data_IF_762061185102
#
_entry.id   IF_762061185102
#
_cell.length_a   1.000
_cell.length_b   1.000
_cell.length_c   1.000
_cell.angle_alpha   90.00
_cell.angle_beta   90.00
_cell.angle_gamma   90.00
#
_symmetry.space_group_name_H-M   'P 1'
#
loop_
_entity.id
_entity.type
_entity.pdbx_description
1 polymer ?
#
# COMPACT_ATOMS: atom_id res chain seq x y z
N UNK A 1 15.95 -5.27 28.32
CA UNK A 1 15.85 -4.82 26.77
C UNK A 1 15.46 -3.69 26.04
N UNK A 2 16.29 -2.75 26.01
CA UNK A 2 16.23 -1.15 25.12
C UNK A 2 15.44 -1.97 23.94
N UNK A 3 13.78 -1.12 23.74
CA UNK A 3 13.80 -1.63 22.61
C UNK A 3 14.02 -0.58 21.34
N UNK A 4 14.49 -1.04 20.58
CA UNK A 4 14.97 0.67 19.29
C UNK A 4 13.81 1.75 19.24
N UNK A 5 14.44 2.69 18.87
CA UNK A 5 13.79 3.87 19.04
C UNK A 5 12.43 3.54 17.99
N UNK A 6 11.16 3.36 17.81
CA UNK A 6 9.94 3.61 17.06
C UNK A 6 10.62 4.62 16.01
N UNK A 7 10.91 4.42 15.06
CA UNK A 7 10.43 5.17 13.99
C UNK A 7 9.39 4.98 12.90
N UNK A 8 8.59 6.04 12.82
CA UNK A 8 7.19 5.43 11.83
C UNK A 8 7.58 5.47 10.48
N UNK A 9 8.48 5.78 9.59
CA UNK A 9 8.82 5.31 8.51
C UNK A 9 8.99 4.27 8.57
N UNK A 10 9.48 3.64 9.04
CA UNK A 10 9.67 2.55 9.43
C UNK A 10 8.77 1.21 9.14
N UNK A 11 7.46 1.90 9.80
CA UNK A 11 6.31 1.10 9.93
C UNK A 11 6.02 1.07 8.42
N UNK A 12 5.54 2.58 8.04
CA UNK A 12 5.00 2.79 6.70
C UNK A 12 5.82 2.00 5.42
N UNK A 13 6.93 2.28 5.92
CA UNK A 13 7.98 1.39 4.65
C UNK A 13 7.96 -0.40 4.99
N UNK A 14 7.39 -0.95 5.58
CA UNK A 14 7.48 -2.18 5.86
C UNK A 14 5.94 -2.47 5.52
N UNK A 15 4.85 -1.90 5.64
CA UNK A 15 3.24 -2.34 5.53
C UNK A 15 3.21 -1.73 3.70
N UNK A 16 4.20 -0.80 3.46
CA UNK A 16 4.25 -0.70 1.28
C UNK A 16 5.16 -1.78 1.29
N UNK A 17 6.45 -2.16 1.91
CA UNK A 17 6.76 -3.70 1.08
C UNK A 17 6.03 -4.60 1.26
N UNK A 18 5.27 -5.22 2.16
CA UNK A 18 4.15 -5.91 1.97
C UNK A 18 3.35 -5.73 0.83
N UNK A 19 3.06 -5.15 0.97
CA UNK A 19 1.44 -4.73 0.06
C UNK A 19 2.71 -5.04 -1.66
N UNK A 20 3.23 -4.22 -2.06
CA UNK A 20 3.86 -4.72 -3.04
C UNK A 20 4.54 -5.78 -3.27
N UNK A 21 4.96 -7.01 -2.22
CA UNK A 21 5.47 -8.00 -2.56
C UNK A 21 4.07 -8.80 -2.89
N UNK A 22 2.87 -8.47 -2.31
CA UNK A 22 2.11 -9.29 -1.98
C UNK A 22 1.26 -9.69 -3.38
N UNK A 23 0.97 -7.97 -4.05
CA UNK A 23 0.91 -7.67 -5.06
C UNK A 23 1.82 -7.79 -6.90
N UNK A 24 2.76 -7.62 -6.06
CA UNK A 24 4.12 -8.52 -7.14
C UNK A 24 3.68 -10.13 -7.48
N UNK A 25 3.77 -10.58 -6.08
CA UNK A 25 4.03 -12.10 -6.08
C UNK A 25 2.59 -12.95 -6.89
N UNK A 26 1.03 -11.83 -6.94
CA UNK A 26 -0.20 -12.25 -7.30
C UNK A 26 0.23 -12.20 -8.91
N UNK A 27 0.99 -10.65 -9.55
CA UNK A 27 1.08 -10.24 -10.58
C UNK A 27 2.06 -11.24 -11.81
N UNK A 28 2.92 -11.78 -10.44
CA UNK A 28 4.05 -12.61 -11.59
C UNK A 28 3.45 -14.27 -11.48
N UNK A 29 2.93 -14.28 -10.73
CA UNK A 29 1.32 -15.63 -10.95
C UNK A 29 0.75 -15.64 -11.98
N UNK A 30 0.28 -15.00 -12.31
CA UNK A 30 -1.06 -14.39 -13.32
C UNK A 30 -0.16 -14.57 -14.99
N UNK A 31 1.14 -14.01 -14.48
CA UNK A 31 2.19 -13.95 -15.48
C UNK A 31 2.64 -14.76 -15.84
N UNK A 32 3.03 -15.72 -15.24
CA UNK A 32 3.46 -17.44 -14.92
C UNK A 32 2.21 -17.91 -16.52
N UNK A 33 1.01 -18.30 -15.11
CA UNK A 33 -0.13 -18.98 -15.57
C UNK A 33 -0.36 -18.53 -17.01
N UNK A 34 -0.50 -17.03 -17.69
CA UNK A 34 -0.53 -16.65 -18.60
C UNK A 34 0.67 -17.32 -20.07
N UNK A 35 1.89 -17.18 -19.43
CA UNK A 35 2.69 -18.12 -20.58
C UNK A 35 2.47 -19.48 -20.26
N UNK A 36 1.90 -20.15 -19.59
CA UNK A 36 1.04 -21.38 -20.13
C UNK A 36 -0.03 -22.01 -20.37
N UNK A 37 -0.42 -20.80 -20.84
CA UNK A 37 -1.65 -20.90 -21.74
C UNK A 37 -2.86 -20.78 -20.51
N UNK A 38 -3.23 -20.19 -19.57
CA UNK A 38 -3.66 -20.75 -18.50
C UNK A 38 -4.37 -19.32 -18.25
N UNK A 39 -5.51 -19.42 -17.38
CA UNK A 39 -6.16 -18.25 -16.77
C UNK A 39 -6.17 -17.90 -15.10
N UNK A 40 -5.42 -16.83 -14.76
CA UNK A 40 -5.40 -16.80 -13.41
C UNK A 40 -5.81 -15.35 -13.01
N UNK A 41 -6.78 -15.12 -11.90
CA UNK A 41 -7.46 -13.99 -11.67
C UNK A 41 -6.40 -13.54 -10.07
N UNK A 42 -5.59 -14.01 -9.71
CA UNK A 42 -4.46 -14.06 -8.52
C UNK A 42 -4.41 -12.30 -8.27
N UNK A 43 -4.14 -11.76 -9.47
CA UNK A 43 -3.68 -10.07 -9.11
C UNK A 43 -4.90 -9.70 -8.72
N UNK A 44 -6.19 -9.89 -9.55
CA UNK A 44 -6.97 -9.11 -9.22
C UNK A 44 -8.03 -9.24 -7.79
N UNK A 45 -7.98 -10.65 -6.82
CA UNK A 45 -8.26 -11.23 -5.87
C UNK A 45 -6.95 -10.48 -5.07
N UNK A 46 -6.01 -10.19 -5.32
CA UNK A 46 -5.20 -9.79 -4.25
C UNK A 46 -5.31 -8.32 -4.23
N UNK A 47 -5.78 -7.47 -5.48
CA UNK A 47 -5.75 -5.74 -5.17
C UNK A 47 -7.39 -6.14 -4.52
N UNK A 48 -8.64 -6.28 -5.16
CA UNK A 48 -9.73 -6.40 -4.65
C UNK A 48 -9.54 -6.95 -3.01
N UNK A 49 -9.01 -7.23 -2.46
CA UNK A 49 -7.99 -7.41 -0.96
C UNK A 49 -7.49 -6.06 -0.12
N UNK A 50 -6.07 -5.90 -0.99
CA UNK A 50 -5.51 -5.08 -0.21
C UNK A 50 -6.38 -3.39 -0.28
N UNK A 51 -6.70 -2.94 -1.98
CA UNK A 51 -7.02 -1.79 -1.58
C UNK A 51 -7.98 -1.53 -1.20
N UNK A 52 -9.22 -1.65 -0.19
CA UNK A 52 -10.06 -1.44 0.93
C UNK A 52 -8.92 -1.22 1.95
N UNK A 53 -8.28 -1.75 2.04
CA UNK A 53 -7.26 -1.77 3.25
C UNK A 53 -6.26 -0.84 3.51
N UNK A 54 -5.35 -0.80 2.28
CA UNK A 54 -4.58 0.00 2.09
C UNK A 54 -4.99 1.50 2.01
N UNK A 55 -6.32 1.83 2.04
CA UNK A 55 -7.03 2.85 1.75
C UNK A 55 -7.42 3.03 2.90
N UNK A 56 -7.76 2.32 4.17
CA UNK A 56 -8.33 2.78 5.48
C UNK A 56 -7.00 3.34 6.44
N UNK A 57 -5.80 1.67 6.01
CA UNK A 57 -4.51 2.20 6.68
C UNK A 57 -4.06 3.86 6.11
N UNK A 58 -3.71 3.75 5.02
CA UNK A 58 -3.80 5.33 4.62
C UNK A 58 -4.38 6.09 4.99
N UNK A 59 -5.39 6.12 5.24
CA UNK A 59 -6.39 7.55 5.63
C UNK A 59 -5.82 8.06 7.52
N UNK A 60 -5.93 6.73 8.08
CA UNK A 60 -5.14 6.67 9.41
C UNK A 60 -3.87 7.18 9.87
N UNK A 61 -2.67 6.50 8.77
CA UNK A 61 -1.30 7.27 8.77
C UNK A 61 -1.51 8.83 8.39
N UNK A 62 -2.24 9.35 7.40
CA UNK A 62 -2.46 10.17 7.30
C UNK A 62 -3.26 11.21 7.90
N UNK A 63 -4.06 10.84 8.79
CA UNK A 63 -4.27 11.99 10.26
C UNK A 63 -4.09 11.83 11.46
N UNK A 64 -3.02 10.90 11.71
CA UNK A 64 -2.04 10.61 12.42
C UNK A 64 -0.63 11.60 12.41
N UNK A 65 0.02 11.53 11.24
CA UNK A 65 0.47 12.52 10.24
C UNK A 65 0.37 13.80 10.54
N UNK A 66 -0.63 14.35 10.18
CA UNK A 66 -1.22 15.41 10.61
C UNK A 66 -1.31 15.94 12.36
N UNK A 67 -1.74 14.73 13.25
CA UNK A 67 -1.34 15.45 14.40
C UNK A 67 -0.17 15.27 15.04
N UNK A 68 0.66 14.56 14.29
CA UNK A 68 2.13 14.54 15.18
C UNK A 68 2.96 16.09 14.43
N UNK A 69 2.77 16.19 13.55
CA UNK A 69 3.07 17.57 12.68
C UNK A 69 2.29 18.75 13.14
N UNK A 70 1.06 18.99 13.49
CA UNK A 70 0.11 19.98 14.39
C UNK A 70 1.20 20.16 15.77
N UNK A 71 1.66 18.78 16.37
CA UNK A 71 1.88 18.94 17.77
C UNK A 71 3.29 19.41 17.84
N UNK A 72 4.03 18.93 16.84
CA UNK A 72 5.12 19.54 16.22
C UNK A 72 5.28 21.01 16.04
N UNK A 73 4.33 21.88 16.11
CA UNK A 73 4.92 22.57 15.59
C UNK A 73 4.74 23.15 14.26
N UNK A 74 4.59 22.08 12.94
CA UNK A 74 4.62 22.15 12.35
C UNK A 74 6.29 22.23 11.59
N UNK A 75 7.36 21.58 12.20
CA UNK A 75 8.47 21.73 11.96
C UNK A 75 8.90 19.76 12.10
N UNK A 76 8.03 19.27 12.11
CA UNK A 76 8.40 17.97 12.27
C UNK A 76 8.18 17.00 10.70
N UNK A 77 9.48 16.83 10.08
CA UNK A 77 9.39 15.97 8.92
C UNK A 77 8.89 14.47 9.14
N UNK A 78 9.02 13.91 10.28
CA UNK A 78 8.16 12.59 10.53
C UNK A 78 6.68 12.80 10.16
N UNK A 79 5.54 13.76 10.80
CA UNK A 79 4.33 14.45 10.28
C UNK A 79 4.22 14.26 8.89
N UNK A 80 5.41 14.38 8.12
CA UNK A 80 4.80 14.67 6.69
C UNK A 80 5.12 13.34 6.13
N UNK A 81 6.24 12.71 6.72
CA UNK A 81 6.74 11.29 5.84
C UNK A 81 5.32 10.41 5.94
N UNK A 82 4.90 10.64 7.46
CA UNK A 82 3.59 10.04 7.51
C UNK A 82 2.27 9.82 6.21
N UNK A 83 2.59 11.72 6.35
CA UNK A 83 1.04 12.23 5.66
C UNK A 83 1.22 11.47 3.92
N UNK A 84 2.43 11.79 3.75
CA UNK A 84 3.26 11.39 2.10
C UNK A 84 2.59 10.08 1.92
N UNK A 85 3.73 9.21 3.15
CA UNK A 85 3.53 7.88 3.13
C UNK A 85 1.76 7.36 3.05
N UNK A 86 1.40 7.51 4.08
CA UNK A 86 -0.36 7.18 3.72
C UNK A 86 -1.05 7.63 2.62
N UNK A 87 -1.06 9.17 1.90
CA UNK A 87 -2.03 9.12 0.75
C UNK A 87 -0.88 8.03 -0.45
N UNK A 88 0.18 8.25 -0.39
CA UNK A 88 0.61 6.79 -1.11
C UNK A 88 0.12 5.52 -1.05
N UNK A 89 -0.01 5.49 -0.25
CA UNK A 89 -0.45 3.85 0.46
C UNK A 89 -1.79 3.43 -0.13
N UNK A 90 -2.67 5.17 -0.06
CA UNK A 90 -4.26 4.50 -0.01
C UNK A 90 -4.82 4.81 -1.55
N UNK A 91 -3.79 5.25 -2.27
CA UNK A 91 -3.91 5.50 -3.76
C UNK A 91 -3.19 4.29 -4.57
N UNK A 92 -2.00 3.80 -4.54
CA UNK A 92 -1.41 3.09 -5.12
C UNK A 92 -1.82 1.36 -5.39
N UNK A 93 -2.62 0.59 -4.18
CA UNK A 93 -3.29 -0.08 -4.78
C UNK A 93 -4.46 -0.24 -5.98
N UNK A 94 -5.09 1.19 -5.75
CA UNK A 94 -6.42 1.25 -6.68
C UNK A 94 -5.68 1.56 -8.10
N UNK A 95 -4.77 2.45 -8.49
CA UNK A 95 -3.92 2.67 -9.57
C UNK A 95 -3.51 1.53 -10.61
N UNK A 96 -2.69 0.11 -9.71
CA UNK A 96 -2.10 -0.43 -10.00
C UNK A 96 -2.17 -1.45 -10.98
N UNK A 97 -3.87 -2.12 -10.88
CA UNK A 97 -4.02 -2.65 -12.50
C UNK A 97 -4.25 -1.98 -13.57
N UNK A 98 -4.78 -0.63 -13.75
CA UNK A 98 -4.50 0.02 -14.59
C UNK A 98 -3.06 0.36 -15.11
N UNK A 99 -1.74 0.18 -14.66
CA UNK A 99 -0.48 0.53 -14.88
C UNK A 99 0.12 -0.87 -15.67
N UNK A 100 -0.51 -2.05 -15.08
CA UNK A 100 -0.16 -3.17 -15.64
C UNK A 100 -0.73 -4.25 -16.70
N UNK A 101 -1.93 -2.98 -17.04
CA UNK A 101 -3.06 -3.48 -18.32
C UNK A 101 -3.91 -4.98 -17.55
N UNK A 102 -3.62 -4.55 -16.31
CA UNK A 102 -4.99 -6.12 -15.89
C UNK A 102 -6.32 -5.19 -15.37
N UNK A 103 -7.43 -5.95 -16.80
CA UNK A 103 -8.53 -5.57 -16.61
C UNK A 103 -9.15 -6.92 -15.12
N UNK A 104 -8.93 -5.92 -14.13
CA UNK A 104 -9.64 -6.25 -12.67
C UNK A 104 -11.31 -5.49 -12.57
N UNK A 105 -12.07 -6.70 -13.05
CA UNK A 105 -13.21 -6.02 -12.63
C UNK A 105 -13.50 -5.97 -11.49
N UNK A 106 -13.59 -5.02 -10.98
CA UNK A 106 -14.43 -4.43 -9.47
C UNK A 106 -15.68 -4.42 -9.46
N UNK A 107 -16.38 -5.89 -9.60
CA UNK A 107 -17.38 -5.89 -9.18
C UNK A 107 -17.93 -5.08 -7.94
N UNK A 108 -18.98 -4.24 -7.93
CA UNK A 108 -19.66 -3.38 -6.59
C UNK A 108 -20.09 -4.55 -5.63
#
# INVERSE_FOLDING_TARGET
>A
MKLPPYHPTRLVGNIAALVLLALGGAYLLDHIARWFGGTSNAFCATVAFFAPLSFSIGVVLCTVGVLVWAASRFKGDAGVGLMIGGALLSVLPGVMPRYFAMECIFTP
#
